data_IF_760240482987
#
_entry.id   IF_760240482987
#
_cell.length_a   1.000
_cell.length_b   1.000
_cell.length_c   1.000
_cell.angle_alpha   90.00
_cell.angle_beta   90.00
_cell.angle_gamma   90.00
#
_symmetry.space_group_name_H-M   'P 1'
#
loop_
_entity.id
_entity.type
_entity.pdbx_description
1 polymer ?
#
# COMPACT_ATOMS: atom_id res chain seq x y z
N UNK A 1 -10.18 -17.35 19.82
CA UNK A 1 -9.96 -16.80 19.21
C UNK A 1 -10.02 -16.89 17.85
N UNK A 2 -10.78 -16.74 17.11
CA UNK A 2 -10.95 -17.08 15.65
C UNK A 2 -9.69 -16.21 14.82
N UNK A 3 -9.20 -17.28 14.11
CA UNK A 3 -7.72 -17.36 13.30
C UNK A 3 -8.51 -16.43 12.30
N UNK A 4 -7.73 -15.18 12.10
CA UNK A 4 -8.39 -14.26 10.66
C UNK A 4 -7.71 -15.11 9.57
N UNK A 5 -8.28 -15.48 8.80
CA UNK A 5 -7.68 -16.21 7.28
C UNK A 5 -6.79 -14.82 6.60
N UNK A 6 -5.44 -15.50 6.34
CA UNK A 6 -4.54 -14.36 5.78
C UNK A 6 -5.06 -14.24 4.46
N UNK A 7 -5.09 -12.80 3.85
CA UNK A 7 -5.55 -12.94 2.58
C UNK A 7 -4.09 -12.88 1.35
N UNK A 8 -2.92 -12.61 1.95
CA UNK A 8 -1.85 -12.43 1.63
C UNK A 8 -0.53 -13.06 2.16
N UNK A 9 -0.02 -13.97 1.66
CA UNK A 9 1.15 -14.83 2.20
C UNK A 9 2.45 -14.82 1.31
N UNK A 10 3.52 -14.62 1.94
CA UNK A 10 5.11 -14.71 1.47
C UNK A 10 5.26 -15.72 2.52
N UNK A 11 5.84 -16.73 1.83
CA UNK A 11 7.02 -17.69 2.36
C UNK A 11 8.02 -18.25 1.47
N UNK A 12 9.31 -17.82 2.62
CA UNK A 12 10.43 -18.18 2.06
C UNK A 12 10.88 -17.30 1.04
N UNK A 13 10.26 -16.02 0.81
CA UNK A 13 10.58 -15.00 -0.60
C UNK A 13 12.05 -14.59 -0.85
N UNK A 14 12.72 -15.16 -1.93
CA UNK A 14 14.31 -14.78 -2.47
C UNK A 14 13.93 -14.00 -3.42
N UNK A 15 14.27 -12.61 -3.78
CA UNK A 15 14.43 -11.72 -4.87
C UNK A 15 15.85 -11.04 -5.29
N UNK A 16 16.14 -11.50 -7.10
CA UNK A 16 17.67 -10.77 -7.21
C UNK A 16 17.16 -9.26 -7.87
N UNK A 17 17.59 -8.45 -8.04
CA UNK A 17 17.66 -7.08 -9.31
C UNK A 17 18.86 -7.30 -9.64
N UNK A 18 19.43 -8.15 -10.63
CA UNK A 18 20.13 -7.82 -11.73
C UNK A 18 20.94 -9.05 -10.52
N UNK A 19 22.54 -8.68 -10.28
CA UNK A 19 23.24 -9.40 -9.76
C UNK A 19 22.96 -9.31 -8.10
N UNK A 20 22.30 -8.84 -7.51
CA UNK A 20 22.19 -8.13 -6.50
C UNK A 20 21.28 -8.88 -5.63
N UNK A 21 20.97 -9.81 -4.56
CA UNK A 21 20.54 -10.55 -3.51
C UNK A 21 19.58 -9.66 -2.91
N UNK A 22 18.37 -9.21 -2.92
CA UNK A 22 17.44 -8.46 -1.90
C UNK A 22 16.94 -8.60 -0.99
N UNK A 23 16.15 -9.95 -1.39
CA UNK A 23 15.12 -10.49 -0.61
C UNK A 23 15.92 -11.97 -0.06
N UNK A 24 15.58 -12.12 1.12
CA UNK A 24 16.33 -13.16 2.02
C UNK A 24 15.76 -14.47 2.69
N UNK A 25 14.96 -14.41 1.91
CA UNK A 25 13.74 -15.61 2.22
C UNK A 25 12.62 -15.15 3.37
N UNK A 26 11.97 -14.02 3.11
CA UNK A 26 10.72 -12.92 3.39
C UNK A 26 9.49 -13.64 3.39
N UNK A 27 9.27 -14.12 5.13
CA UNK A 27 7.74 -15.06 5.77
C UNK A 27 7.10 -13.12 5.68
N UNK A 28 5.78 -13.08 5.08
CA UNK A 28 5.39 -12.09 5.91
C UNK A 28 4.12 -13.08 5.52
N UNK A 29 3.00 -12.56 6.37
CA UNK A 29 0.97 -12.75 6.28
C UNK A 29 0.48 -11.43 6.82
N UNK A 30 0.07 -11.15 5.56
CA UNK A 30 -1.50 -10.18 5.97
C UNK A 30 -2.77 -10.88 6.14
N UNK A 31 -3.11 -10.26 7.55
CA UNK A 31 -4.51 -10.83 7.79
C UNK A 31 -5.75 -10.16 6.61
N UNK A 32 -6.72 -10.46 6.11
CA UNK A 32 -8.02 -10.32 5.49
C UNK A 32 -8.96 -9.46 6.58
N UNK A 33 -9.22 -8.10 6.08
CA UNK A 33 -10.11 -6.68 6.19
C UNK A 33 -8.94 -6.37 7.56
N UNK A 34 -7.56 -6.34 7.79
CA UNK A 34 -6.85 -5.80 8.69
C UNK A 34 -5.67 -4.71 7.06
N UNK A 35 -5.07 -3.72 8.23
CA UNK A 35 -3.96 -2.74 7.50
C UNK A 35 -2.99 -3.51 8.61
N UNK A 36 -2.11 -3.87 7.22
CA UNK A 36 -1.00 -4.33 8.00
C UNK A 36 0.33 -3.03 7.87
N UNK A 37 1.71 -2.39 8.96
CA UNK A 37 2.17 -1.82 8.34
C UNK A 37 3.25 -2.52 8.26
N UNK A 38 4.25 -2.50 7.26
CA UNK A 38 5.76 -2.62 6.35
C UNK A 38 6.43 -1.45 7.04
N UNK A 39 7.29 -1.40 8.29
CA UNK A 39 7.99 -0.95 8.51
C UNK A 39 9.56 -1.74 8.12
N UNK A 40 10.90 -0.68 8.61
CA UNK A 40 12.27 -0.73 8.06
C UNK A 40 12.61 0.47 7.53
N UNK A 41 14.32 0.29 7.68
CA UNK A 41 14.41 1.48 7.38
C UNK A 41 14.82 1.71 6.03
N UNK A 42 15.96 2.80 5.47
CA UNK A 42 15.82 2.26 3.35
C UNK A 42 16.82 1.67 3.17
N UNK A 43 16.05 0.86 2.37
CA UNK A 43 17.00 0.12 1.38
C UNK A 43 16.59 -1.70 2.45
N UNK A 44 16.31 -1.66 3.40
CA UNK A 44 15.65 -2.75 4.22
C UNK A 44 15.10 -3.68 3.23
N UNK A 45 14.39 -3.35 1.74
CA UNK A 45 13.61 -4.46 1.26
C UNK A 45 12.08 -4.17 0.93
N UNK A 46 11.55 -3.22 2.12
CA UNK A 46 10.26 -3.08 1.99
C UNK A 46 9.58 -2.69 0.28
N UNK A 47 9.95 -1.50 -0.59
CA UNK A 47 9.54 -1.48 -1.75
C UNK A 47 9.86 -2.69 -2.63
N UNK A 48 11.29 -3.12 -2.54
CA UNK A 48 11.11 -4.44 -3.13
C UNK A 48 10.54 -5.85 -3.24
N UNK A 49 10.32 -6.14 -2.01
CA UNK A 49 9.07 -6.93 -1.25
C UNK A 49 7.47 -6.74 -2.17
N UNK A 50 6.94 -5.41 -2.15
CA UNK A 50 5.97 -4.61 -2.65
C UNK A 50 5.92 -4.90 -4.30
N UNK A 51 6.74 -5.04 -4.45
CA UNK A 51 7.27 -4.90 -6.64
C UNK A 51 7.61 -6.90 -6.57
N UNK A 52 7.78 -7.59 -5.90
CA UNK A 52 7.59 -8.68 -6.02
C UNK A 52 6.13 -9.61 -5.85
N UNK A 53 5.32 -8.67 -4.93
CA UNK A 53 4.26 -9.35 -4.44
C UNK A 53 3.13 -9.30 -5.76
N UNK A 54 3.48 -7.56 -6.65
CA UNK A 54 3.12 -7.35 -7.71
C UNK A 54 3.31 -7.81 -9.33
N UNK A 55 4.39 -9.14 -9.11
CA UNK A 55 5.48 -10.05 -9.92
C UNK A 55 5.74 -8.83 -10.99
N UNK A 56 6.89 -7.59 -10.83
CA UNK A 56 7.31 -6.32 -11.67
C UNK A 56 8.83 -6.92 -10.97
N UNK A 57 8.91 -7.84 -10.29
CA UNK A 57 10.11 -8.57 -9.62
C UNK A 57 9.85 -9.98 -9.61
N UNK A 58 10.40 -11.14 -9.86
CA UNK A 58 10.14 -12.27 -10.13
C UNK A 58 10.68 -12.74 -8.87
N UNK A 59 10.07 -13.68 -8.25
CA UNK A 59 10.74 -14.05 -6.79
C UNK A 59 11.78 -15.57 -7.38
N UNK A 60 12.72 -15.69 -6.82
CA UNK A 60 13.95 -16.71 -7.48
C UNK A 60 13.48 -17.80 -6.47
N UNK A 61 13.19 -17.55 -5.10
CA UNK A 61 12.54 -18.91 -4.30
C UNK A 61 11.65 -18.59 -3.42
N UNK A 62 11.11 -19.34 -2.87
CA UNK A 62 9.39 -19.86 -2.05
C UNK A 62 8.77 -18.83 -2.61
N UNK A 63 7.55 -18.57 -2.06
CA UNK A 63 5.81 -18.16 -2.88
C UNK A 63 5.03 -17.50 -2.32
N UNK A 64 4.53 -16.83 -3.39
CA UNK A 64 3.45 -15.52 -2.88
C UNK A 64 1.92 -16.41 -3.48
N UNK A 65 1.23 -15.95 -1.93
CA UNK A 65 -0.27 -16.64 -2.20
C UNK A 65 -1.04 -15.05 -1.72
N UNK A 66 -2.00 -15.09 -2.81
CA UNK A 66 -3.51 -14.27 -2.93
C UNK A 66 -4.63 -15.20 -2.46
N UNK A 67 -5.34 -14.96 -1.37
CA UNK A 67 -6.53 -15.49 -1.37
C UNK A 67 -6.85 -17.11 -1.35
N UNK A 68 -5.40 -18.03 -0.74
CA UNK A 68 -5.46 -19.50 -1.31
C UNK A 68 -4.32 -19.51 -2.46
N UNK A 69 -4.12 -18.80 -3.17
CA UNK A 69 -3.66 -19.12 -4.73
C UNK A 69 -2.68 -18.76 -5.15
N UNK A 70 -1.80 -19.80 -5.33
CA UNK A 70 -0.56 -19.63 -5.86
C UNK A 70 -0.47 -18.13 -7.02
N UNK A 71 0.69 -16.75 -6.90
CA UNK A 71 0.60 -16.12 -7.74
C UNK A 71 2.02 -15.93 -7.88
N UNK A 72 2.72 -16.53 -7.60
CA UNK A 72 3.79 -16.41 -7.71
C UNK A 72 5.24 -16.17 -8.78
N UNK A 73 4.73 -16.78 -9.98
CA UNK A 73 4.50 -16.75 -11.31
C UNK A 73 4.12 -15.99 -12.13
N UNK A 74 2.75 -15.39 -11.60
CA UNK A 74 2.30 -14.38 -12.60
C UNK A 74 2.47 -13.17 -13.02
N UNK A 75 2.60 -12.74 -13.74
CA UNK A 75 2.60 -11.66 -14.43
C UNK A 75 1.61 -10.03 -13.86
N UNK A 76 2.64 -9.15 -13.80
CA UNK A 76 1.69 -8.12 -13.14
C UNK A 76 0.34 -7.59 -13.81
N UNK A 77 -0.02 -7.77 -14.80
CA UNK A 77 -1.66 -7.86 -15.47
C UNK A 77 -2.48 -8.67 -14.80
N UNK A 78 -1.90 -10.04 -14.88
CA UNK A 78 -2.59 -10.68 -14.50
C UNK A 78 -3.21 -10.79 -12.41
N UNK A 79 -2.19 -10.34 -11.85
CA UNK A 79 -2.00 -9.89 -10.43
C UNK A 79 -2.91 -8.95 -10.30
N UNK A 80 -2.83 -7.67 -10.96
CA UNK A 80 -3.71 -6.84 -10.76
C UNK A 80 -5.35 -7.06 -11.48
N UNK A 81 -5.35 -7.96 -11.92
CA UNK A 81 -6.81 -8.87 -12.40
C UNK A 81 -7.47 -9.39 -11.12
N UNK A 82 -6.81 -10.07 -10.34
CA UNK A 82 -7.40 -10.25 -8.87
C UNK A 82 -7.63 -9.08 -8.07
N UNK A 83 -8.06 -7.36 -8.08
CA UNK A 83 -8.54 -7.06 -7.65
C UNK A 83 -7.59 -6.67 -6.56
N UNK A 84 -5.98 -6.88 -6.77
CA UNK A 84 -5.11 -6.12 -5.76
C UNK A 84 -4.69 -4.77 -6.65
N UNK A 85 -4.64 -3.86 -5.47
CA UNK A 85 -3.81 -2.32 -6.53
C UNK A 85 -2.53 -2.27 -5.40
N UNK A 86 -2.25 -1.28 -6.68
CA UNK A 86 -0.80 -0.75 -5.95
C UNK A 86 -0.38 0.69 -6.30
N UNK A 87 -0.35 1.12 -5.07
CA UNK A 87 0.51 3.17 -5.18
C UNK A 87 1.42 3.17 -5.15
N UNK A 88 2.55 2.87 -6.03
CA UNK A 88 4.12 3.04 -5.79
C UNK A 88 3.82 4.52 -4.81
N UNK A 89 5.43 4.38 -4.80
CA UNK A 89 6.33 5.90 -3.82
C UNK A 89 6.22 7.36 -4.76
N UNK A 90 6.31 6.88 -6.13
CA UNK A 90 6.11 7.99 -6.89
C UNK A 90 4.81 8.22 -7.47
N UNK A 91 3.89 7.99 -6.70
CA UNK A 91 2.70 7.75 -6.87
C UNK A 91 2.24 7.09 -8.31
N UNK A 92 2.94 7.05 -9.28
CA UNK A 92 2.65 6.99 -10.86
C UNK A 92 1.78 7.90 -11.37
N UNK A 93 1.10 9.10 -11.46
CA UNK A 93 -0.11 9.94 -11.62
C UNK A 93 1.35 10.59 -12.99
N UNK A 94 -0.12 10.50 -13.84
CA UNK A 94 0.17 11.17 -15.62
C UNK A 94 -0.51 12.70 -15.01
N UNK A 95 0.83 13.76 -15.13
CA UNK A 95 1.21 14.56 -14.90
C UNK A 95 -0.06 15.63 -15.74
N UNK A 96 0.08 15.13 -17.40
CA UNK A 96 -0.44 16.36 -18.53
C UNK A 96 -1.96 15.87 -18.57
N UNK A 97 -2.34 14.35 -17.93
CA UNK A 97 -3.73 14.52 -17.99
C UNK A 97 -4.25 15.33 -16.29
N UNK A 98 -5.87 15.40 -16.19
CA UNK A 98 -6.60 15.71 -15.70
C UNK A 98 -6.97 14.93 -14.40
N UNK A 99 -7.46 15.09 -13.18
CA UNK A 99 -7.67 14.03 -12.04
C UNK A 99 -8.70 13.66 -12.40
N UNK A 100 -9.69 13.85 -13.39
CA UNK A 100 -10.41 13.25 -14.20
C UNK A 100 -9.80 12.11 -15.14
N UNK A 101 -9.24 12.53 -15.78
CA UNK A 101 -8.61 11.07 -16.48
C UNK A 101 -7.78 10.64 -16.20
N UNK A 102 -7.08 10.97 -15.21
CA UNK A 102 -5.95 10.05 -14.23
C UNK A 102 -7.02 9.05 -13.60
N UNK A 103 -8.43 9.18 -13.14
CA UNK A 103 -9.55 7.85 -12.05
C UNK A 103 -9.89 7.34 -13.57
N UNK A 104 -10.40 8.07 -14.86
CA UNK A 104 -10.83 7.26 -15.81
C UNK A 104 -10.25 6.43 -16.13
N UNK A 105 -8.49 6.26 -16.38
CA UNK A 105 -7.68 5.46 -16.45
C UNK A 105 -7.84 4.19 -15.89
N UNK A 106 -8.12 4.23 -14.68
CA UNK A 106 -8.00 2.66 -13.59
C UNK A 106 -9.86 2.18 -13.72
N UNK A 107 -10.43 3.12 -14.36
CA UNK A 107 -12.03 2.30 -14.19
C UNK A 107 -12.15 1.54 -15.45
N UNK A 108 -11.41 0.20 -15.30
CA UNK A 108 -11.69 -0.48 -16.20
C UNK A 108 -12.86 -1.14 -16.82
N UNK A 109 -14.06 -0.96 -16.49
CA UNK A 109 -15.51 -1.16 -16.86
C UNK A 109 -15.82 0.45 -17.68
N UNK A 110 -15.51 1.58 -17.51
CA UNK A 110 -15.94 3.09 -18.23
C UNK A 110 -15.41 3.38 -19.04
N UNK A 111 -16.00 3.91 -20.21
CA UNK A 111 -15.09 4.52 -21.43
C UNK A 111 -15.23 5.74 -21.52
N UNK A 112 -15.73 6.32 -20.33
CA UNK A 112 -15.58 7.70 -20.56
C UNK A 112 -16.50 8.34 -18.72
N UNK A 113 -15.94 9.63 -18.19
CA UNK A 113 -16.85 9.50 -16.82
C UNK A 113 -17.47 9.59 -16.08
N UNK A 114 -18.83 9.47 -17.48
CA UNK A 114 -20.12 9.67 -16.59
C UNK A 114 -20.90 7.76 -16.32
N UNK A 115 -19.95 7.42 -16.69
CA UNK A 115 -19.67 5.53 -16.67
C UNK A 115 -18.89 5.07 -15.25
N UNK A 116 -18.41 5.81 -14.75
CA UNK A 116 -17.52 5.66 -13.35
C UNK A 116 -18.87 5.39 -12.59
N UNK A 117 -18.78 4.16 -11.31
CA UNK A 117 -20.00 4.50 -10.52
C UNK A 117 -19.92 5.79 -9.97
N UNK A 118 -21.07 6.35 -10.10
CA UNK A 118 -21.64 7.09 -8.86
C UNK A 118 -21.73 7.43 -7.70
N UNK A 119 -21.75 6.21 -7.01
CA UNK A 119 -21.61 5.88 -5.39
C UNK A 119 -20.31 5.70 -5.03
N UNK A 120 -19.24 5.14 -5.75
CA UNK A 120 -17.81 4.98 -5.50
C UNK A 120 -17.01 6.24 -5.83
N UNK A 121 -17.23 7.33 -6.70
CA UNK A 121 -16.73 8.57 -7.18
C UNK A 121 -17.60 9.34 -5.74
N UNK A 122 -18.55 9.88 -5.49
CA UNK A 122 -19.15 10.39 -4.25
C UNK A 122 -18.07 9.78 -3.26
N UNK A 123 -18.08 8.67 -2.51
CA UNK A 123 -17.38 8.21 -1.68
C UNK A 123 -15.83 8.42 -1.33
N UNK A 124 -15.32 8.64 -2.78
CA UNK A 124 -13.74 8.47 -3.25
C UNK A 124 -13.78 10.15 -2.85
N UNK A 125 -15.16 11.22 -3.42
CA UNK A 125 -15.08 12.74 -3.19
C UNK A 125 -14.78 12.73 -1.63
N UNK A 126 -15.46 12.45 -1.08
CA UNK A 126 -16.32 12.30 0.89
C UNK A 126 -14.51 11.62 1.55
N UNK A 127 -13.44 10.78 0.73
CA UNK A 127 -12.63 10.55 1.88
C UNK A 127 -11.33 11.56 1.30
N UNK A 128 -11.45 12.30 -0.37
CA UNK A 128 -10.43 13.28 -1.17
C UNK A 128 -10.78 14.24 -1.49
N UNK A 129 -11.82 15.65 -0.47
CA UNK A 129 -11.97 16.57 -1.39
C UNK A 129 -11.22 17.44 -2.16
N UNK A 130 -9.93 17.25 -2.07
CA UNK A 130 -9.12 17.68 -3.33
C UNK A 130 -9.10 16.96 -4.53
N UNK A 131 -9.61 16.01 -4.84
CA UNK A 131 -9.92 15.17 -6.32
C UNK A 131 -11.32 16.07 -6.57
N UNK A 132 -12.57 15.95 -6.18
CA UNK A 132 -13.48 16.70 -6.46
C UNK A 132 -12.84 17.82 -6.80
N UNK A 133 -12.15 19.31 -5.74
CA UNK A 133 -12.09 20.54 -5.98
C UNK A 133 -11.29 20.71 -7.46
N UNK A 134 -10.00 19.45 -8.06
CA UNK A 134 -9.36 19.41 -8.59
C UNK A 134 -9.23 18.90 -9.87
N UNK A 135 -11.05 18.55 -10.24
CA UNK A 135 -11.14 17.45 -10.82
C UNK A 135 -10.62 17.48 -12.64
N UNK A 136 -10.96 19.01 -13.03
CA UNK A 136 -10.78 19.03 -14.29
C UNK A 136 -9.04 19.90 -13.98
N UNK A 137 -8.52 19.98 -12.99
CA UNK A 137 -6.74 20.25 -13.39
C UNK A 137 -6.11 19.26 -13.70
N UNK A 138 -5.27 19.85 -14.44
CA UNK A 138 -3.59 18.75 -14.90
C UNK A 138 -2.55 18.75 -13.88
N UNK A 139 -2.96 17.04 -13.53
CA UNK A 139 -2.59 16.40 -12.35
C UNK A 139 -1.14 16.85 -12.20
N UNK A 140 -0.56 17.42 -12.59
CA UNK A 140 0.77 17.53 -12.48
C UNK A 140 0.75 19.06 -11.60
N UNK A 141 0.06 20.36 -12.22
CA UNK A 141 0.01 21.29 -10.94
C UNK A 141 -0.37 20.76 -9.67
N UNK A 142 -0.01 19.94 -8.97
CA UNK A 142 -1.01 19.63 -7.88
C UNK A 142 -0.09 19.60 -6.88
N UNK A 143 0.06 20.11 -5.73
CA UNK A 143 0.84 20.15 -4.82
C UNK A 143 0.86 18.33 -4.21
N UNK A 144 2.11 17.94 -3.57
CA UNK A 144 3.02 16.75 -3.51
C UNK A 144 1.61 15.83 -2.06
N UNK A 145 1.11 16.50 -1.82
CA UNK A 145 -0.28 15.38 -1.04
C UNK A 145 -1.62 15.59 -1.67
N UNK A 146 -1.70 16.53 -2.86
CA UNK A 146 -3.06 16.27 -3.59
C UNK A 146 -2.28 15.29 -4.53
N UNK A 147 -1.58 15.25 -5.04
CA UNK A 147 -0.91 14.51 -6.05
C UNK A 147 -1.34 12.88 -5.32
N UNK A 148 -0.94 12.47 -3.93
CA UNK A 148 -0.66 11.25 -3.13
C UNK A 148 -2.40 11.32 -2.93
N UNK A 149 -3.02 11.85 -2.64
CA UNK A 149 -4.65 11.52 -2.76
C UNK A 149 -5.19 11.27 -4.09
N UNK A 150 -4.60 11.86 -5.04
CA UNK A 150 -5.37 11.69 -6.31
C UNK A 150 -4.57 9.70 -6.72
N UNK A 151 -3.50 9.50 -6.56
CA UNK A 151 -2.85 8.24 -6.58
C UNK A 151 -3.70 7.37 -5.60
N UNK A 152 -4.00 7.01 -4.30
CA UNK A 152 -4.48 6.83 -3.39
C UNK A 152 -6.40 6.50 -4.11
N UNK A 153 -6.77 7.76 -4.42
CA UNK A 153 -8.45 7.90 -4.98
C UNK A 153 -8.19 6.72 -6.68
N UNK A 154 -7.63 6.85 -7.29
CA UNK A 154 -7.48 6.21 -8.55
C UNK A 154 -7.07 4.60 -8.44
N UNK A 155 -6.17 4.24 -7.58
CA UNK A 155 -6.01 2.79 -7.18
C UNK A 155 -7.66 2.16 -6.57
N UNK A 156 -8.39 3.02 -6.20
CA UNK A 156 -9.73 2.39 -5.11
C UNK A 156 -10.36 3.28 -5.99
N UNK A 157 -10.87 3.28 -6.77
CA UNK A 157 -12.04 3.98 -7.85
C UNK A 157 -12.96 2.92 -8.21
N UNK A 158 -12.45 1.29 -8.21
CA UNK A 158 -12.66 0.01 -8.41
C UNK A 158 -12.97 -0.80 -7.13
N UNK A 159 -13.81 -1.55 -6.52
CA UNK A 159 -13.43 -2.31 -5.48
C UNK A 159 -12.67 -3.25 -5.16
N UNK A 160 -11.81 -3.12 -4.23
CA UNK A 160 -10.50 -3.71 -3.91
C UNK A 160 -10.51 -4.80 -2.97
N UNK A 161 -9.69 -6.04 -3.09
CA UNK A 161 -9.63 -6.64 -1.82
C UNK A 161 -8.28 -6.42 -1.29
N UNK A 162 -7.25 -6.39 -2.15
CA UNK A 162 -5.94 -5.40 -1.27
C UNK A 162 -5.28 -4.48 -1.90
N UNK A 163 -5.18 -3.43 -1.31
CA UNK A 163 -4.41 -2.38 -1.13
C UNK A 163 -3.11 -2.24 -0.99
N UNK A 164 -2.14 -2.15 -2.16
CA UNK A 164 -0.62 -1.87 -1.32
C UNK A 164 -0.30 -0.38 -1.81
N UNK A 165 0.45 0.42 -0.72
CA UNK A 165 0.58 1.63 -0.68
C UNK A 165 1.87 2.16 0.00
N UNK A 166 2.96 2.07 -0.91
CA UNK A 166 4.17 2.50 -0.66
C UNK A 166 4.94 3.52 -0.46
N UNK A 167 4.87 3.67 1.01
CA UNK A 167 5.37 5.44 1.75
C UNK A 167 4.97 6.73 1.30
N UNK A 168 3.13 6.43 1.77
CA UNK A 168 2.32 7.98 1.23
C UNK A 168 2.32 8.66 1.90
N UNK A 169 3.20 9.04 3.29
CA UNK A 169 3.55 10.30 4.36
C UNK A 169 4.76 10.72 3.88
N UNK A 170 5.50 9.95 3.06
CA UNK A 170 7.19 10.92 2.65
C UNK A 170 6.52 12.42 1.93
N UNK A 171 7.49 12.87 2.22
CA UNK A 171 7.39 14.24 2.00
C UNK A 171 6.35 15.50 2.25
N UNK A 172 5.53 14.52 2.85
CA UNK A 172 4.03 15.28 3.26
C UNK A 172 3.73 16.68 4.49
N UNK A 173 3.28 17.45 4.71
CA UNK A 173 3.31 18.45 5.93
C UNK A 173 2.08 17.42 6.52
N UNK A 174 2.56 17.77 7.97
CA UNK A 174 1.77 17.56 9.23
C UNK A 174 0.35 17.47 8.84
N UNK A 175 -0.19 18.21 8.39
CA UNK A 175 -1.87 18.30 8.16
C UNK A 175 -2.19 17.63 7.02
N UNK A 176 -1.63 17.69 6.17
CA UNK A 176 -1.95 16.41 5.19
C UNK A 176 -1.30 14.55 5.42
N UNK A 177 -0.73 14.42 6.35
CA UNK A 177 -0.20 13.19 6.50
C UNK A 177 -1.84 13.27 7.98
N UNK A 178 -2.36 14.00 8.50
CA UNK A 178 -3.93 13.74 9.58
C UNK A 178 -4.68 13.62 8.63
N UNK A 179 -5.31 14.29 7.54
CA UNK A 179 -6.19 13.78 6.56
C UNK A 179 -5.55 12.46 6.05
N UNK A 180 -4.37 11.94 5.64
CA UNK A 180 -4.00 11.07 4.61
C UNK A 180 -4.50 9.70 5.68
N UNK A 181 -4.44 9.90 6.92
CA UNK A 181 -4.53 8.89 7.94
C UNK A 181 -6.04 8.54 8.04
N UNK A 182 -6.91 9.73 8.52
CA UNK A 182 -8.40 9.72 8.23
C UNK A 182 -8.95 9.14 7.04
N UNK A 183 -8.73 9.14 5.96
CA UNK A 183 -8.61 8.68 4.66
C UNK A 183 -8.47 7.33 4.70
N UNK A 184 -7.49 6.86 5.32
CA UNK A 184 -6.98 5.09 5.20
C UNK A 184 -7.82 4.79 6.64
N UNK A 185 -7.89 5.39 7.54
CA UNK A 185 -9.08 4.57 8.65
C UNK A 185 -10.33 4.15 7.62
N UNK A 186 -10.72 5.52 7.08
CA UNK A 186 -12.42 4.72 6.33
C UNK A 186 -11.88 3.98 5.72
N UNK A 187 -10.82 3.59 4.46
CA UNK A 187 -10.61 2.93 3.67
C UNK A 187 -11.14 1.29 4.47
N UNK A 188 -9.94 1.06 6.01
CA UNK A 188 -9.78 -0.30 6.37
C UNK A 188 -11.44 -0.03 7.16
N UNK A 189 -12.17 0.64 7.65
CA UNK A 189 -13.33 0.23 8.20
C UNK A 189 -14.54 -0.16 6.62
N UNK A 190 -14.16 0.28 5.65
CA UNK A 190 -14.96 0.23 4.52
C UNK A 190 -14.58 -1.58 3.94
N UNK A 191 -13.68 -2.47 5.35
CA UNK A 191 -13.06 -3.92 4.80
C UNK A 191 -12.29 -3.78 3.77
N UNK A 192 -11.91 -3.52 3.28
CA UNK A 192 -10.18 -3.54 2.10
C UNK A 192 -9.04 -3.75 3.18
N UNK A 193 -8.94 -4.68 2.84
CA UNK A 193 -7.01 -5.41 3.24
C UNK A 193 -6.27 -4.06 2.56
N UNK A 194 -5.19 -3.87 3.81
CA UNK A 194 -4.15 -2.73 3.78
C UNK A 194 -2.73 -3.18 3.46
N UNK A 195 -1.67 -3.33 2.93
CA UNK A 195 -0.68 -3.62 3.42
C UNK A 195 0.50 -1.87 2.78
N UNK A 196 0.88 -1.47 3.52
CA UNK A 196 1.06 0.08 4.05
C UNK A 196 2.44 0.08 4.39
N UNK A 197 3.65 0.31 3.20
CA UNK A 197 4.97 0.40 3.92
C UNK A 197 5.17 2.15 4.08
N UNK A 198 5.81 1.99 5.09
CA UNK A 198 6.09 3.33 6.22
C UNK A 198 7.56 3.42 6.86
N UNK A 199 8.15 4.45 6.75
CA UNK A 199 8.98 5.21 7.96
C UNK A 199 8.52 5.74 9.17
N UNK A 200 7.55 6.45 8.66
CA UNK A 200 7.05 7.22 9.81
C UNK A 200 5.83 6.44 11.09
N UNK A 201 6.78 6.15 12.09
CA UNK A 201 6.35 5.18 13.60
C UNK A 201 4.74 6.04 13.44
N UNK A 202 4.55 7.35 13.74
CA UNK A 202 3.48 8.27 14.36
C UNK A 202 2.27 7.83 13.31
N UNK A 203 2.67 7.48 12.15
CA UNK A 203 1.25 7.36 11.04
C UNK A 203 1.47 6.16 11.16
N UNK A 204 2.03 5.27 11.65
CA UNK A 204 2.41 3.62 11.97
C UNK A 204 1.44 3.43 12.94
N UNK A 205 1.30 3.86 13.88
CA UNK A 205 0.78 3.66 15.24
C UNK A 205 -0.75 4.49 15.26
N UNK A 206 -0.84 5.27 14.58
CA UNK A 206 -2.10 5.85 14.04
C UNK A 206 -3.74 4.53 13.47
N UNK A 207 -2.60 3.84 12.42
CA UNK A 207 -3.49 3.13 11.55
C UNK A 207 -3.32 1.56 11.80
N UNK A 208 -2.27 1.24 12.34
CA UNK A 208 -1.97 -0.53 12.11
C UNK A 208 -2.50 -1.20 12.95
N UNK A 209 -3.27 -2.59 12.13
CA UNK A 209 -3.40 -3.23 13.10
C UNK A 209 -2.44 -4.49 13.16
N UNK A 210 -1.68 -4.67 12.48
CA UNK A 210 -0.39 -5.82 12.25
C UNK A 210 0.92 -4.92 11.71
N UNK A 211 2.14 -5.29 12.50
CA UNK A 211 3.42 -4.53 11.81
C UNK A 211 4.32 -5.84 11.65
N UNK A 212 4.50 -5.78 10.39
CA UNK A 212 6.08 -6.28 10.22
C UNK A 212 7.12 -5.21 10.07
N UNK A 213 8.27 -5.75 10.68
CA UNK A 213 9.50 -4.59 10.61
C UNK A 213 10.78 -5.64 9.85
N UNK A 214 11.20 -4.92 8.48
CA UNK A 214 12.19 -5.59 7.62
C UNK A 214 13.31 -4.50 8.27
N UNK A 215 14.34 -5.41 8.12
CA UNK A 215 16.19 -5.34 7.95
C UNK A 215 16.98 -6.15 7.08
N UNK A 216 17.77 -5.69 6.40
CA UNK A 216 18.48 -6.32 5.35
C UNK A 216 18.11 -7.77 4.97
N UNK A 217 16.79 -7.10 3.94
CA UNK A 217 16.22 -7.91 3.03
C UNK A 217 15.34 -9.10 3.99
N UNK A 218 14.97 -9.36 5.27
CA UNK A 218 14.80 -10.54 6.28
C UNK A 218 13.34 -9.43 6.62
N UNK A 219 12.13 -10.09 7.25
CA UNK A 219 11.26 -9.84 8.28
C UNK A 219 12.27 -10.04 9.88
N UNK A 220 12.36 -9.10 10.07
CA UNK A 220 12.90 -9.69 11.84
C UNK A 220 11.98 -9.58 13.09
N UNK A 221 10.73 -9.09 12.37
CA UNK A 221 9.49 -9.10 13.47
C UNK A 221 8.34 -8.89 12.91
N UNK A 222 7.65 -9.55 13.91
CA UNK A 222 5.91 -9.31 12.91
C UNK A 222 5.22 -9.62 14.60
N UNK A 223 3.83 -8.88 14.35
CA UNK A 223 3.09 -8.93 15.42
C UNK A 223 2.27 -7.80 15.43
N UNK A 224 1.41 -7.61 16.85
CA UNK A 224 0.53 -6.22 16.47
C UNK A 224 1.08 -5.32 16.95
N UNK A 225 0.18 -3.92 15.79
CA UNK A 225 0.74 -2.66 16.18
C UNK A 225 0.66 -2.66 17.29
N UNK A 226 -0.54 -2.45 18.38
CA UNK A 226 -0.24 -2.46 19.67
C UNK A 226 0.60 -2.84 20.64
N UNK A 227 0.88 -3.85 20.50
CA UNK A 227 2.21 -4.60 21.30
C UNK A 227 3.36 -3.91 20.68
N UNK A 228 3.72 -3.68 19.99
CA UNK A 228 4.88 -2.89 19.34
C UNK A 228 5.41 -1.07 19.63
N UNK A 229 4.09 -0.41 19.68
CA UNK A 229 3.45 0.45 20.49
C UNK A 229 4.18 1.24 21.49
N UNK A 230 3.26 -0.16 22.60
CA UNK A 230 3.85 -0.27 24.17
C UNK A 230 5.07 -0.37 24.62
N UNK A 231 6.07 -1.07 23.74
CA UNK A 231 7.32 -1.47 23.54
C UNK A 231 8.61 -0.80 22.74
N UNK A 232 9.17 0.39 24.06
CA UNK A 232 9.56 1.66 23.48
C UNK A 232 11.25 1.11 23.47
N UNK A 233 11.73 0.16 23.70
CA UNK A 233 13.15 -0.50 23.94
C UNK A 233 12.93 -1.19 22.80
N UNK A 234 11.82 -2.30 22.43
CA UNK A 234 11.79 -2.51 21.13
C UNK A 234 12.13 -2.34 19.88
N UNK A 235 11.16 -1.01 19.92
CA UNK A 235 10.96 0.49 18.65
C UNK A 235 12.53 0.77 18.41
N UNK A 236 12.88 1.06 19.22
CA UNK A 236 14.59 1.09 19.36
C UNK A 236 15.48 0.68 18.52
N UNK A 237 15.57 -0.69 19.31
CA UNK A 237 16.19 -1.73 18.74
C UNK A 237 15.98 -1.94 17.32
N UNK A 238 14.55 -2.08 16.81
CA UNK A 238 13.98 -2.79 14.89
C UNK A 238 14.26 -1.51 14.55
N UNK A 239 13.72 -0.37 14.87
CA UNK A 239 13.97 0.82 14.36
C UNK A 239 14.80 1.95 14.02
N UNK A 240 15.73 1.82 15.24
CA UNK A 240 16.80 2.88 15.69
C UNK A 240 16.54 4.29 15.82
N UNK A 241 15.02 3.84 16.39
CA UNK A 241 14.43 5.51 16.63
C UNK A 241 15.24 5.66 18.16
N UNK A 242 16.04 6.62 17.83
CA UNK A 242 16.61 7.57 19.22
C UNK A 242 15.54 8.51 19.71
N UNK A 243 15.37 8.40 21.51
CA UNK A 243 14.48 9.74 21.99
C UNK A 243 15.05 10.15 21.92
#
# INVERSE_FOLDING_TARGET
MSSTANLLELKGVHTHIGAYHILHGVDLAIPKGQLTMLLGRNGAGKTTTLRTIMGLWQASQGSVHFNGRDITRLHTPQIAGLNIAYVPENMGIFADLTVKENLLLAARKASNAAQMDAARLQWIFRLFPAVEKFWNHPAGKLSGGQKQMVAVARAIIEPRDLLIVDEPSKGLAPAIINNMIEAFDQLKKSGVTILLVEQNIHFAKRLGDNVAVMDNGRVVHAGSMAALAADEALQQSLLGLSL
#
